data_IF_599044077337
#
_entry.id   IF_599044077337
#
_cell.length_a   1.000
_cell.length_b   1.000
_cell.length_c   1.000
_cell.angle_alpha   90.00
_cell.angle_beta   90.00
_cell.angle_gamma   90.00
#
_symmetry.space_group_name_H-M   'P 1'
#
loop_
_entity.id
_entity.type
_entity.pdbx_description
1 polymer ?
#
# COMPACT_ATOMS: atom_id res chain seq x y z
N UNK A 1 14.48 -1.75 -16.98
CA UNK A 1 14.07 -1.55 -15.38
C UNK A 1 12.75 -2.72 -15.29
N UNK A 2 12.10 -3.48 -16.54
CA UNK A 2 10.83 -4.49 -16.08
C UNK A 2 11.35 -5.22 -15.23
N UNK A 3 12.46 -6.24 -15.96
CA UNK A 3 13.07 -7.65 -15.53
C UNK A 3 13.63 -7.85 -13.91
N UNK A 4 14.20 -6.70 -13.44
CA UNK A 4 14.58 -6.25 -11.71
C UNK A 4 13.25 -6.31 -11.23
N UNK A 5 12.41 -5.29 -11.61
CA UNK A 5 10.99 -5.29 -10.73
C UNK A 5 10.54 -6.60 -10.90
N UNK A 6 10.51 -7.51 -11.75
CA UNK A 6 9.52 -8.60 -11.70
C UNK A 6 10.77 -9.86 -11.17
N UNK A 7 11.92 -10.08 -10.74
CA UNK A 7 12.68 -10.63 -10.58
C UNK A 7 12.60 -10.12 -8.67
N UNK A 8 12.76 -8.60 -8.29
CA UNK A 8 12.19 -8.50 -6.50
C UNK A 8 11.02 -9.02 -6.42
N UNK A 9 9.76 -9.00 -7.09
CA UNK A 9 8.38 -9.24 -6.94
C UNK A 9 8.21 -10.96 -6.58
N UNK A 10 8.82 -11.62 -7.34
CA UNK A 10 8.95 -12.96 -7.46
C UNK A 10 9.43 -13.32 -5.98
N UNK A 11 10.65 -12.55 -5.81
CA UNK A 11 11.65 -12.94 -4.07
C UNK A 11 10.44 -12.96 -3.62
N UNK A 12 9.47 -11.49 -3.40
CA UNK A 12 8.61 -11.37 -2.30
C UNK A 12 7.42 -12.35 -2.25
N UNK A 13 6.39 -12.88 -3.82
CA UNK A 13 6.06 -13.96 -3.35
C UNK A 13 6.57 -15.05 -3.17
N UNK A 14 7.88 -15.71 -3.00
CA UNK A 14 8.02 -16.66 -2.91
C UNK A 14 8.05 -16.87 -1.18
N UNK A 15 8.63 -15.40 -0.55
CA UNK A 15 8.71 -15.27 0.96
C UNK A 15 7.98 -15.21 1.48
N UNK A 16 6.59 -14.46 0.63
CA UNK A 16 5.47 -14.79 1.36
C UNK A 16 4.77 -16.37 1.48
N UNK A 17 4.54 -16.82 0.37
CA UNK A 17 4.56 -18.36 -0.10
C UNK A 17 4.70 -19.29 1.15
N UNK A 18 6.54 -19.13 1.18
CA UNK A 18 7.24 -20.10 2.10
C UNK A 18 6.52 -20.05 3.35
N UNK A 19 6.60 -18.62 4.17
CA UNK A 19 5.68 -18.05 4.98
C UNK A 19 4.40 -18.90 5.70
N UNK A 20 3.85 -18.73 4.58
CA UNK A 20 2.16 -19.42 4.92
C UNK A 20 2.37 -21.19 4.30
N UNK A 21 2.90 -21.41 3.88
CA UNK A 21 3.17 -22.93 3.91
C UNK A 21 3.88 -23.78 5.05
N UNK A 22 4.19 -22.75 6.02
CA UNK A 22 5.15 -22.98 7.47
C UNK A 22 3.98 -23.57 8.46
N UNK A 23 2.22 -22.79 8.09
CA UNK A 23 1.13 -22.15 8.65
C UNK A 23 0.34 -23.01 8.23
N UNK A 24 0.31 -23.10 6.76
CA UNK A 24 -1.17 -23.91 6.17
C UNK A 24 -1.16 -25.62 5.97
N UNK A 25 -1.01 -26.45 6.39
CA UNK A 25 -0.77 -27.86 5.70
C UNK A 25 -1.49 -28.26 5.05
N UNK A 26 -2.57 -27.66 4.11
CA UNK A 26 -3.35 -27.58 3.07
C UNK A 26 -2.71 -27.13 1.79
N UNK A 27 -3.33 -25.83 1.52
CA UNK A 27 -2.99 -24.97 0.50
C UNK A 27 -1.36 -24.62 0.13
N UNK A 28 -0.60 -24.94 1.13
CA UNK A 28 0.93 -25.15 0.87
C UNK A 28 1.39 -23.47 0.46
N UNK A 29 1.01 -22.59 0.49
CA UNK A 29 0.87 -21.45 0.18
C UNK A 29 0.66 -21.30 -1.20
N UNK A 30 -0.28 -21.86 -2.20
CA UNK A 30 -0.25 -21.63 -3.39
C UNK A 30 -1.38 -20.58 -3.78
N UNK A 31 -2.32 -20.55 -2.69
CA UNK A 31 -3.39 -19.68 -2.82
C UNK A 31 -3.20 -18.81 -2.65
N UNK A 32 -2.19 -17.79 -1.56
CA UNK A 32 -1.69 -16.76 -1.33
C UNK A 32 -0.29 -16.16 -2.73
N UNK A 33 0.05 -17.03 -2.98
CA UNK A 33 1.01 -16.52 -4.36
C UNK A 33 0.14 -16.50 -5.77
N UNK A 34 -0.82 -17.42 -5.72
CA UNK A 34 -2.05 -16.64 -6.90
C UNK A 34 -3.08 -15.68 -6.72
N UNK A 35 -3.19 -15.23 -5.32
CA UNK A 35 -3.65 -14.21 -4.74
C UNK A 35 -2.65 -12.43 -5.47
N UNK A 36 -1.54 -12.70 -4.96
CA UNK A 36 -0.64 -11.84 -5.50
C UNK A 36 0.32 -11.63 -6.40
N UNK A 37 -0.17 -12.87 -7.74
CA UNK A 37 0.26 -12.67 -9.07
C UNK A 37 -1.28 -12.25 -9.97
N UNK A 38 -2.51 -12.45 -9.39
CA UNK A 38 -3.36 -11.69 -9.83
C UNK A 38 -3.13 -10.44 -9.89
N UNK A 39 -2.94 -9.94 -8.89
CA UNK A 39 -2.57 -8.14 -8.82
C UNK A 39 -1.84 -7.68 -9.36
N UNK A 40 -0.56 -8.13 -8.95
CA UNK A 40 0.99 -7.57 -8.93
C UNK A 40 1.71 -7.31 -11.00
N UNK A 41 1.74 -8.37 -11.51
CA UNK A 41 1.87 -8.15 -12.82
C UNK A 41 1.29 -7.37 -13.46
N UNK A 42 -0.13 -6.77 -12.86
CA UNK A 42 -0.93 -6.04 -14.04
C UNK A 42 -1.21 -4.58 -13.41
N UNK A 43 -0.46 -4.42 -12.46
CA UNK A 43 -0.16 -3.02 -11.51
C UNK A 43 0.42 -2.23 -12.44
N UNK A 44 0.20 -1.17 -12.34
CA UNK A 44 1.02 0.04 -12.87
C UNK A 44 2.19 0.45 -11.84
N UNK A 45 2.19 -0.30 -10.97
CA UNK A 45 3.14 -0.04 -10.20
C UNK A 45 3.97 0.92 -9.64
N UNK A 46 2.98 2.21 -9.54
CA UNK A 46 3.27 3.72 -9.74
C UNK A 46 4.25 3.79 -8.64
N UNK A 47 2.94 3.65 -7.34
CA UNK A 47 3.97 3.96 -6.36
C UNK A 47 4.80 2.99 -5.24
N UNK A 48 4.71 2.36 -6.21
CA UNK A 48 5.84 1.44 -5.41
C UNK A 48 7.53 1.76 -6.26
N UNK A 49 7.30 2.28 -7.70
CA UNK A 49 8.10 2.49 -8.20
C UNK A 49 8.61 3.95 -7.59
N UNK A 50 7.84 4.85 -7.59
CA UNK A 50 8.41 6.07 -7.36
C UNK A 50 8.44 5.97 -5.78
N UNK A 51 8.42 5.59 -4.85
CA UNK A 51 9.04 4.90 -3.57
C UNK A 51 10.20 4.65 -3.80
N UNK A 52 10.95 4.09 -4.84
CA UNK A 52 12.41 3.22 -4.92
C UNK A 52 12.93 4.28 -5.47
N UNK A 53 12.60 5.17 -6.54
CA UNK A 53 13.37 6.34 -7.50
C UNK A 53 13.35 7.48 -6.75
N UNK A 54 12.16 7.71 -5.83
CA UNK A 54 12.60 8.76 -4.69
C UNK A 54 13.72 8.30 -3.81
N UNK A 55 13.98 7.32 -3.34
CA UNK A 55 15.01 7.41 -2.29
C UNK A 55 16.43 7.45 -3.23
N UNK A 56 16.17 7.13 -4.55
CA UNK A 56 17.64 7.28 -4.98
C UNK A 56 17.68 8.62 -5.17
N UNK A 57 16.85 9.29 -5.44
CA UNK A 57 17.16 10.93 -5.87
C UNK A 57 17.67 11.12 -4.32
N UNK A 58 17.24 11.13 -3.04
CA UNK A 58 17.07 11.34 -1.88
C UNK A 58 18.29 10.97 -1.21
N UNK A 59 18.96 9.65 -1.09
CA UNK A 59 19.60 8.84 -0.59
C UNK A 59 20.92 9.36 -0.76
N UNK A 60 21.83 9.48 0.17
CA UNK A 60 23.59 9.68 -0.41
C UNK A 60 23.98 8.82 -1.42
N UNK A 61 25.54 9.32 -1.86
CA UNK A 61 25.47 7.76 -3.07
C UNK A 61 26.36 6.57 -2.06
N UNK A 62 26.74 7.04 -0.82
CA UNK A 62 27.06 5.80 0.37
C UNK A 62 25.89 5.30 0.14
N UNK A 63 24.39 5.24 0.48
CA UNK A 63 23.45 4.62 0.54
C UNK A 63 22.59 3.96 -0.56
N UNK A 64 23.64 3.77 -1.89
CA UNK A 64 22.61 3.44 -3.14
C UNK A 64 23.49 2.23 -3.50
N UNK A 65 23.79 1.35 -2.78
CA UNK A 65 23.99 0.13 -2.87
C UNK A 65 23.11 -0.45 -3.50
N UNK A 66 23.60 -1.67 -4.27
CA UNK A 66 22.51 -2.61 -4.79
C UNK A 66 21.82 -3.75 -3.45
N UNK A 67 22.23 -3.62 -2.46
CA UNK A 67 21.51 -4.09 -1.10
C UNK A 67 19.97 -2.85 -0.63
N UNK A 68 20.76 -1.42 -0.64
CA UNK A 68 20.04 -0.25 -0.08
C UNK A 68 18.64 -0.23 -1.21
N UNK A 69 19.15 -0.15 -2.93
CA UNK A 69 18.25 0.01 -3.83
C UNK A 69 17.27 -1.50 -3.48
N UNK A 70 17.93 -2.19 -3.64
CA UNK A 70 17.05 -3.57 -2.82
C UNK A 70 15.53 -3.05 -1.91
N UNK A 71 16.37 -3.03 -0.98
CA UNK A 71 15.01 -2.36 0.06
C UNK A 71 13.90 -1.44 0.00
N UNK A 72 14.96 -0.42 -0.99
CA UNK A 72 13.90 0.89 -1.20
C UNK A 72 12.49 0.46 -1.99
N UNK A 73 12.80 -1.05 -3.27
CA UNK A 73 11.99 -1.52 -3.98
C UNK A 73 11.04 -2.55 -3.07
N UNK A 74 11.72 -2.85 -2.18
CA UNK A 74 10.48 -3.89 -1.13
C UNK A 74 10.00 -3.18 -0.08
N UNK A 75 10.64 -1.83 0.11
CA UNK A 75 9.57 -1.08 0.75
C UNK A 75 8.30 -0.39 -0.29
N UNK A 76 8.48 0.14 -1.48
CA UNK A 76 7.46 0.12 -2.64
C UNK A 76 6.46 -1.45 -2.74
N UNK A 77 7.08 -2.18 -2.70
CA UNK A 77 6.28 -3.53 -2.54
C UNK A 77 5.33 -4.20 -1.73
N UNK A 78 6.33 -3.47 -0.20
CA UNK A 78 4.88 -3.85 0.86
C UNK A 78 3.98 -2.61 1.03
N UNK A 79 4.11 -1.64 -0.13
CA UNK A 79 3.20 -0.39 -0.23
C UNK A 79 1.80 -0.58 -1.06
N UNK A 80 2.56 -1.62 -2.39
CA UNK A 80 1.56 -1.94 -3.73
C UNK A 80 0.35 -2.98 -3.16
N UNK A 81 1.86 -3.67 -2.29
CA UNK A 81 0.52 -5.20 -1.50
C UNK A 81 -0.82 -4.48 -0.83
N UNK A 82 -0.60 -3.73 0.11
CA UNK A 82 -1.60 -2.70 1.09
C UNK A 82 -2.62 -2.02 -0.11
N UNK A 83 -1.96 -1.80 -1.39
CA UNK A 83 -3.25 -0.67 -2.28
C UNK A 83 -4.25 -2.07 -2.66
N UNK A 84 -3.20 -3.01 -2.94
CA UNK A 84 -4.23 -4.53 -3.78
C UNK A 84 -4.86 -4.52 -2.72
N UNK A 85 -4.91 -4.63 -1.91
CA UNK A 85 -5.57 -5.19 -0.50
C UNK A 85 -6.99 -4.13 -0.48
N UNK A 86 -6.75 -3.14 -0.52
CA UNK A 86 -7.83 -2.15 -0.58
C UNK A 86 -8.64 -2.16 -1.77
N UNK A 87 -8.00 -2.48 -2.57
CA UNK A 87 -8.42 -2.81 -4.65
C UNK A 87 -9.22 -3.94 -4.42
N UNK A 88 -9.04 -4.87 -3.28
CA UNK A 88 -10.09 -5.95 -3.11
C UNK A 88 -11.13 -5.47 -2.80
N UNK A 89 -11.36 -5.19 -1.27
CA UNK A 89 -12.42 -4.67 -0.44
C UNK A 89 -13.43 -3.47 -1.20
N UNK A 90 -12.95 -2.84 -1.94
CA UNK A 90 -13.47 -1.82 -2.51
C UNK A 90 -13.88 -2.23 -3.85
N UNK A 91 -13.85 -3.54 -4.55
CA UNK A 91 -14.36 -4.04 -5.65
C UNK A 91 -15.51 -5.23 -4.92
N UNK A 92 -15.29 -5.50 -3.89
CA UNK A 92 -16.41 -6.12 -2.90
C UNK A 92 -17.45 -4.96 -2.82
N UNK A 93 -17.15 -4.20 -2.26
CA UNK A 93 -18.16 -3.05 -1.56
C UNK A 93 -19.17 -2.19 -2.76
N UNK A 94 -18.40 -1.86 -3.78
CA UNK A 94 -18.84 -1.56 -5.09
C UNK A 94 -19.66 -2.74 -5.97
N UNK A 95 -19.49 -3.93 -5.83
CA UNK A 95 -20.13 -4.75 -6.73
C UNK A 95 -19.37 -4.81 -7.86
N UNK A 96 -18.33 -4.43 -8.08
CA UNK A 96 -17.76 -4.08 -9.24
C UNK A 96 -17.44 -5.52 -9.94
N UNK A 97 -17.68 -5.28 -11.39
CA UNK A 97 -17.08 -7.19 -12.12
C UNK A 97 -16.27 -7.24 -12.69
N UNK A 98 -15.37 -5.32 -12.82
CA UNK A 98 -13.94 -6.07 -13.83
C UNK A 98 -12.95 -4.87 -13.25
N UNK A 99 -12.01 -5.23 -13.24
CA UNK A 99 -10.42 -4.35 -12.87
C UNK A 99 -9.05 -4.62 -13.57
N UNK A 100 -8.74 -3.54 -13.87
CA UNK A 100 -7.41 -4.01 -14.80
C UNK A 100 -7.43 -5.36 -16.01
N UNK A 101 -8.75 -4.58 -16.60
CA UNK A 101 -9.18 -6.12 -17.85
C UNK A 101 -9.49 -7.09 -17.33
N UNK A 102 -9.29 -7.37 -16.18
CA UNK A 102 -10.11 -8.89 -15.30
C UNK A 102 -11.12 -8.80 -14.63
N UNK A 103 -12.06 -10.19 -14.57
CA UNK A 103 -12.93 -10.15 -13.30
C UNK A 103 -11.99 -9.21 -11.87
N UNK A 104 -13.71 -8.34 -11.22
CA UNK A 104 -12.58 -8.75 -10.18
C UNK A 104 -12.43 -10.01 -9.17
N UNK A 105 -11.49 -9.71 -8.20
CA UNK A 105 -10.84 -11.08 -7.50
C UNK A 105 -12.06 -11.59 -6.97
N UNK A 106 -13.24 -11.37 -6.21
CA UNK A 106 -14.23 -11.68 -5.95
C UNK A 106 -15.70 -12.94 -6.57
N UNK A 107 -15.00 -12.15 -7.86
CA UNK A 107 -15.75 -12.77 -9.00
C UNK A 107 -15.32 -13.49 -9.68
N UNK A 108 -13.99 -13.81 -9.36
CA UNK A 108 -12.96 -15.48 -10.15
C UNK A 108 -14.01 -16.73 -9.86
N UNK A 109 -13.75 -17.29 -10.47
CA UNK A 109 -14.39 -19.26 -9.81
C UNK A 109 -14.08 -19.35 -8.75
N UNK A 110 -14.66 -19.80 -7.65
CA UNK A 110 -14.60 -20.68 -6.56
C UNK A 110 -13.77 -19.64 -5.46
N UNK A 111 -13.83 -17.82 -5.59
CA UNK A 111 -13.45 -16.95 -4.95
C UNK A 111 -14.10 -16.52 -3.93
N UNK A 112 -15.59 -16.07 -4.65
CA UNK A 112 -16.73 -15.04 -3.52
C UNK A 112 -15.94 -14.18 -2.68
N UNK A 113 -17.12 -14.49 -1.60
CA UNK A 113 -16.35 -13.48 -0.51
C UNK A 113 -15.49 -13.89 0.19
N UNK A 114 -14.33 -14.84 0.36
CA UNK A 114 -13.65 -15.44 0.68
C UNK A 114 -12.48 -14.36 0.04
N UNK A 115 -12.47 -13.21 -0.92
CA UNK A 115 -11.80 -12.69 -1.14
C UNK A 115 -11.73 -11.67 -0.21
N UNK A 116 -12.54 -11.37 1.02
CA UNK A 116 -12.80 -10.68 2.15
C UNK A 116 -10.99 -10.68 3.03
N UNK A 117 -10.88 -12.34 3.29
CA UNK A 117 -9.68 -12.86 4.02
C UNK A 117 -8.50 -12.72 2.92
N UNK A 118 -8.63 -12.95 1.77
CA UNK A 118 -7.50 -12.68 1.09
C UNK A 118 -7.06 -11.19 0.99
N UNK A 119 -7.76 -9.90 1.19
CA UNK A 119 -7.26 -8.86 1.25
C UNK A 119 -6.42 -8.88 2.45
N UNK A 120 -7.03 -9.11 3.53
CA UNK A 120 -6.46 -9.36 5.12
C UNK A 120 -4.89 -10.16 4.80
N UNK A 121 -5.38 -11.27 4.37
CA UNK A 121 -3.85 -11.99 4.40
C UNK A 121 -3.02 -10.96 3.36
N UNK A 122 -3.39 -10.22 2.40
CA UNK A 122 -2.25 -9.41 1.56
C UNK A 122 -1.80 -8.43 2.06
N UNK A 123 -2.65 -7.84 3.44
CA UNK A 123 -2.05 -6.58 4.33
C UNK A 123 -1.10 -7.13 5.16
N UNK A 124 -1.39 -8.03 5.83
CA UNK A 124 -1.05 -8.70 6.85
C UNK A 124 0.25 -9.46 6.53
N UNK A 125 0.01 -10.17 5.13
CA UNK A 125 1.89 -9.88 4.25
C UNK A 125 2.89 -8.89 4.42
N UNK A 126 1.98 -7.47 3.47
CA UNK A 126 3.08 -6.91 3.17
C UNK A 126 3.98 -6.40 5.10
N UNK A 127 3.11 -6.34 6.00
CA UNK A 127 3.55 -6.01 7.26
C UNK A 127 4.71 -7.48 7.56
N UNK A 128 4.48 -8.80 7.24
CA UNK A 128 5.44 -9.54 7.09
C UNK A 128 6.25 -9.39 6.59
N UNK A 129 6.58 -9.14 5.30
CA UNK A 129 7.80 -8.47 4.77
C UNK A 129 8.39 -7.28 5.42
N UNK A 130 7.88 -6.08 5.66
CA UNK A 130 7.80 -4.90 6.19
C UNK A 130 8.83 -5.21 7.66
N UNK A 131 8.25 -5.89 8.67
CA UNK A 131 9.03 -6.36 9.67
C UNK A 131 10.28 -7.22 9.71
N UNK A 132 10.30 -7.60 8.85
CA UNK A 132 11.90 -9.26 7.70
C UNK A 132 12.43 -8.75 7.15
N UNK A 133 12.41 -7.02 6.38
CA UNK A 133 13.68 -6.53 6.31
C UNK A 133 14.28 -5.56 6.79
N UNK A 134 12.88 -4.90 7.69
CA UNK A 134 13.27 -3.70 7.80
C UNK A 134 13.30 -3.57 9.44
N UNK A 135 12.70 -4.93 10.20
CA UNK A 135 12.80 -4.61 12.13
C UNK A 135 14.10 -4.47 12.31
N UNK A 136 15.27 -4.36 11.62
CA UNK A 136 16.33 -4.11 12.68
C UNK A 136 17.32 -2.73 12.34
N UNK A 137 16.02 -1.84 11.22
CA UNK A 137 16.59 -0.62 10.97
C UNK A 137 16.10 -0.08 11.82
N UNK A 138 17.18 1.74 12.02
CA UNK A 138 16.78 2.37 13.04
C UNK A 138 15.45 3.42 12.99
N UNK A 139 15.17 3.32 11.69
CA UNK A 139 13.63 4.05 10.68
C UNK A 139 12.41 2.70 10.81
N UNK A 140 12.38 1.72 11.28
CA UNK A 140 11.57 0.51 11.44
C UNK A 140 9.92 1.12 11.77
N UNK A 141 10.20 1.43 13.05
CA UNK A 141 9.11 1.91 14.07
C UNK A 141 7.90 2.91 13.56
N UNK A 142 8.95 3.94 12.80
CA UNK A 142 8.29 5.29 11.78
C UNK A 142 7.86 4.58 10.44
N UNK A 143 8.24 3.50 9.85
CA UNK A 143 7.74 2.79 8.41
C UNK A 143 6.29 2.43 8.96
N UNK A 144 6.74 1.73 10.11
CA UNK A 144 5.50 0.91 10.34
C UNK A 144 4.55 2.06 11.14
N UNK A 145 4.24 3.03 11.65
CA UNK A 145 3.90 4.44 11.94
C UNK A 145 2.91 4.88 10.74
N UNK A 146 3.82 4.87 9.85
CA UNK A 146 3.33 5.53 7.94
C UNK A 146 2.24 4.15 7.76
N UNK A 147 2.70 3.19 7.75
CA UNK A 147 1.67 1.98 7.51
C UNK A 147 0.56 1.97 8.51
N UNK A 148 0.47 2.03 9.19
CA UNK A 148 -0.95 1.94 10.30
C UNK A 148 -1.76 3.32 10.22
N UNK A 149 -0.91 4.42 9.98
CA UNK A 149 -1.63 5.74 9.96
C UNK A 149 -2.47 6.12 8.01
N UNK A 150 -1.25 5.27 7.32
CA UNK A 150 -2.26 4.87 5.78
C UNK A 150 -3.66 4.14 6.05
N UNK A 151 -2.96 2.70 6.97
CA UNK A 151 -4.20 2.01 6.69
C UNK A 151 -5.36 2.64 7.16
N UNK A 152 -5.29 3.18 8.37
CA UNK A 152 -6.45 4.28 9.33
C UNK A 152 -6.92 5.01 8.37
N UNK A 153 -6.38 5.52 7.32
CA UNK A 153 -7.33 6.81 6.85
C UNK A 153 -7.96 5.86 6.00
N UNK A 154 -7.20 5.37 5.03
CA UNK A 154 -7.76 4.75 3.88
C UNK A 154 -9.12 3.85 3.98
N UNK A 155 -9.15 3.29 5.56
CA UNK A 155 -10.38 2.51 5.79
C UNK A 155 -11.54 3.35 6.11
N UNK A 156 -10.89 4.75 6.99
CA UNK A 156 -11.84 5.67 7.11
C UNK A 156 -12.52 6.33 5.77
N UNK A 157 -11.55 6.67 5.53
CA UNK A 157 -12.03 7.08 3.62
C UNK A 157 -13.02 6.46 3.43
N UNK A 158 -12.90 5.05 3.12
CA UNK A 158 -14.02 4.45 2.27
C UNK A 158 -15.23 4.20 2.91
N UNK A 159 -15.07 4.69 4.38
CA UNK A 159 -16.42 4.25 5.18
C UNK A 159 -17.34 5.94 4.76
N UNK A 160 -16.69 6.63 4.60
CA UNK A 160 -16.87 8.53 4.36
C UNK A 160 -17.67 8.28 2.96
N UNK A 161 -16.78 7.89 1.97
CA UNK A 161 -17.46 7.21 0.35
C UNK A 161 -18.43 6.66 0.80
N UNK A 162 -18.71 5.30 1.20
CA UNK A 162 -20.00 4.56 1.39
C UNK A 162 -21.15 5.23 1.83
N UNK A 163 -20.56 6.02 2.95
CA UNK A 163 -21.83 7.04 3.33
C UNK A 163 -22.23 8.00 2.44
N UNK A 164 -21.36 8.55 1.85
CA UNK A 164 -21.66 9.81 0.87
C UNK A 164 -22.30 8.93 -0.14
N UNK A 165 -22.55 8.07 -0.46
CA UNK A 165 -23.10 7.76 -1.42
C UNK A 165 -23.70 7.41 -1.70
N UNK A 166 -24.79 7.05 -0.45
CA UNK A 166 -26.27 7.10 0.02
C UNK A 166 -27.06 7.86 -0.50
N UNK A 167 -26.68 9.29 -0.71
CA UNK A 167 -27.64 10.25 -0.14
C UNK A 167 -26.74 11.75 -1.15
N UNK A 168 -27.62 11.65 -2.53
CA UNK A 168 -26.93 12.65 -3.09
C UNK A 168 -26.91 14.38 -2.50
N UNK A 169 -27.62 14.36 -1.48
CA UNK A 169 -27.87 15.58 -1.18
C UNK A 169 -25.82 15.79 -0.19
N UNK A 170 -25.54 14.63 0.04
CA UNK A 170 -24.18 14.51 0.44
C UNK A 170 -23.09 14.89 -0.50
N UNK A 171 -23.36 15.04 -1.66
CA UNK A 171 -22.75 15.46 -2.39
C UNK A 171 -21.89 16.73 -3.07
N UNK A 172 -21.28 16.97 -1.50
CA UNK A 172 -20.68 18.75 -1.38
C UNK A 172 -18.99 18.70 -1.67
N UNK A 173 -18.57 20.00 -1.64
CA UNK A 173 -17.15 20.33 -1.79
C UNK A 173 -16.54 18.96 -0.11
N UNK A 174 -17.09 20.01 0.73
CA UNK A 174 -16.63 19.37 1.55
C UNK A 174 -16.05 17.85 1.95
N UNK A 175 -17.06 17.09 1.27
CA UNK A 175 -17.07 15.35 1.65
C UNK A 175 -16.42 15.14 0.70
N UNK A 176 -16.70 15.71 -1.02
CA UNK A 176 -15.67 14.91 -1.56
C UNK A 176 -14.11 15.97 -1.40
N UNK A 177 -13.80 16.72 -0.90
CA UNK A 177 -12.13 16.97 -0.20
C UNK A 177 -11.88 16.18 0.69
N UNK A 178 -12.75 15.44 1.84
CA UNK A 178 -12.80 14.68 3.08
C UNK A 178 -11.90 13.63 2.33
N UNK A 179 -12.91 12.81 0.74
CA UNK A 179 -12.71 11.84 0.67
C UNK A 179 -11.49 11.75 -0.09
N UNK A 180 -11.05 12.94 -0.76
CA UNK A 180 -10.00 13.07 -1.46
C UNK A 180 -8.46 12.92 -0.83
N UNK A 181 -8.64 13.57 0.36
CA UNK A 181 -7.27 13.90 1.18
C UNK A 181 -7.08 12.46 2.00
N UNK A 182 -8.31 11.71 2.30
CA UNK A 182 -7.63 10.79 3.28
C UNK A 182 -7.55 9.64 2.48
N UNK A 183 -8.41 9.41 1.46
CA UNK A 183 -7.91 8.32 0.36
C UNK A 183 -6.94 8.49 -0.77
N UNK A 184 -6.88 9.51 -1.47
CA UNK A 184 -6.38 9.70 -3.01
C UNK A 184 -5.22 10.39 -2.40
N UNK A 185 -4.94 11.60 -2.09
CA UNK A 185 -3.69 12.33 -2.17
C UNK A 185 -2.76 11.72 -1.10
N UNK A 186 -3.51 11.21 0.23
CA UNK A 186 -1.86 10.50 1.18
C UNK A 186 -1.75 9.12 0.40
N UNK A 187 -2.93 8.21 -0.11
CA UNK A 187 -2.28 7.35 -0.75
C UNK A 187 -1.00 7.71 -2.18
N UNK A 188 -1.27 8.03 -2.61
CA UNK A 188 -0.65 7.91 -4.37
C UNK A 188 0.45 9.34 -3.78
N UNK A 189 0.09 10.59 -2.91
CA UNK A 189 0.72 11.49 -3.32
C UNK A 189 2.03 11.74 -2.05
N UNK A 190 1.28 11.44 -0.64
CA UNK A 190 2.35 11.63 0.40
C UNK A 190 3.61 10.64 0.87
N UNK A 191 2.41 9.45 0.66
CA UNK A 191 3.29 8.30 1.55
C UNK A 191 4.59 7.60 0.31
N UNK A 192 4.58 7.42 -0.79
CA UNK A 192 5.68 7.00 -1.63
C UNK A 192 6.83 8.16 -1.27
N UNK A 193 7.00 9.41 -1.10
CA UNK A 193 7.72 10.09 -0.45
C UNK A 193 7.73 9.84 0.29
N UNK A 194 7.01 9.84 1.71
CA UNK A 194 7.17 10.03 3.28
C UNK A 194 8.12 8.85 3.59
N UNK A 195 8.27 7.05 2.84
CA UNK A 195 8.68 6.21 2.67
C UNK A 195 10.00 5.89 2.71
N UNK A 196 10.21 6.90 1.01
CA UNK A 196 11.78 7.01 0.40
C UNK A 196 12.15 7.88 1.75
N UNK A 197 11.71 8.94 2.20
CA UNK A 197 12.73 9.87 2.87
C UNK A 197 13.09 9.46 4.47
N UNK A 198 11.92 8.24 4.86
CA UNK A 198 12.14 7.70 6.27
C UNK A 198 13.61 6.79 6.26
N UNK A 199 13.43 5.89 4.85
CA UNK A 199 14.60 4.82 4.31
C UNK A 199 15.76 5.41 3.79
N UNK A 200 15.62 6.89 3.64
CA UNK A 200 17.10 7.58 3.10
C UNK A 200 17.90 8.12 4.79
N UNK A 201 17.06 7.99 5.41
CA UNK A 201 17.16 8.95 6.89
C UNK A 201 16.89 10.45 7.12
N UNK A 202 15.82 10.83 6.73
CA UNK A 202 15.09 11.68 6.93
C UNK A 202 13.82 11.62 8.04
N UNK A 203 13.95 11.75 9.01
CA UNK A 203 12.76 11.28 9.79
C UNK A 203 11.71 12.56 10.12
N UNK A 204 12.69 13.76 9.70
CA UNK A 204 11.43 14.41 9.81
C UNK A 204 10.26 14.97 8.30
N UNK A 205 9.47 14.28 8.81
CA UNK A 205 8.17 14.12 7.80
C UNK A 205 7.03 15.78 7.70
N UNK A 206 7.41 16.80 9.00
CA UNK A 206 6.42 18.03 9.10
C UNK A 206 6.22 18.56 7.52
N UNK A 207 7.69 18.92 7.21
CA UNK A 207 8.07 20.11 5.46
C UNK A 207 6.99 18.85 4.27
N UNK A 208 7.10 18.06 4.54
CA UNK A 208 6.18 17.14 3.64
C UNK A 208 4.94 17.13 4.12
N UNK A 209 4.33 17.10 5.02
CA UNK A 209 2.88 17.12 5.25
C UNK A 209 2.26 18.61 5.05
N UNK A 210 3.01 19.75 5.23
CA UNK A 210 2.60 20.72 5.30
C UNK A 210 2.37 21.10 3.34
N UNK A 211 3.75 20.66 3.13
CA UNK A 211 3.15 20.77 1.37
C UNK A 211 2.00 19.93 1.01
N UNK A 212 1.67 19.19 1.02
CA UNK A 212 0.51 17.81 0.89
C UNK A 212 -1.12 18.80 1.50
N UNK A 213 -0.54 19.35 2.63
CA UNK A 213 -2.20 20.13 2.95
C UNK A 213 -2.17 21.27 2.43
N UNK A 214 -3.55 21.33 2.14
CA UNK A 214 -3.77 22.47 1.16
C UNK A 214 -3.65 23.69 2.38
N UNK A 215 -3.34 24.71 2.24
CA UNK A 215 -3.34 26.01 3.33
C UNK A 215 -4.32 26.42 3.73
N UNK A 216 -5.65 25.87 3.61
CA UNK A 216 -7.23 26.58 4.14
C UNK A 216 -7.68 25.39 4.95
N UNK A 217 -7.19 24.76 6.20
CA UNK A 217 -7.93 24.14 6.84
C UNK A 217 -8.61 22.83 6.75
N UNK A 218 -8.07 22.10 5.65
CA UNK A 218 -8.43 20.32 5.86
C UNK A 218 -7.73 19.69 6.59
N UNK A 219 -8.12 19.84 7.74
CA UNK A 219 -7.43 18.95 8.79
C UNK A 219 -7.25 17.46 8.51
N UNK A 220 -6.30 16.61 8.31
CA UNK A 220 -6.15 15.54 8.13
C UNK A 220 -5.47 14.89 9.16
N UNK A 221 -6.23 13.60 9.51
CA UNK A 221 -5.13 13.04 10.38
C UNK A 221 -4.12 12.99 10.73
N UNK A 222 -2.82 13.25 9.89
CA UNK A 222 -1.68 13.34 9.58
C UNK A 222 -0.94 14.70 10.12
N UNK A 223 -2.07 15.67 10.09
CA UNK A 223 -1.73 17.21 10.73
C UNK A 223 -1.84 18.00 12.00
N UNK A 224 -2.37 16.35 13.00
CA UNK A 224 -2.80 16.83 14.34
C UNK A 224 -1.75 15.62 15.28
N UNK A 225 -1.04 15.25 15.11
CA UNK A 225 0.39 14.84 16.04
C UNK A 225 1.09 15.99 16.64
N UNK A 226 0.59 16.84 17.47
CA UNK A 226 1.48 17.93 18.19
C UNK A 226 0.64 17.55 19.81
#
# INVERSE_FOLDING_TARGET
MPYVQNKLFLGIVNEVTVKTAMMDNLGKGDHIARVMEYFMPRNVLYNGIATAETYKILAPKAKQTPKDIKLAYYLGWCFEMLGDSYTIVDDIVDRSETRRNQPCWHNVDGIGLSAINDALLLETSALYILKKHFGKLDCFLQLLDIFHDLSFSCHLGQQVEVRSAQNVNNFTVENFESIAMNFITNFSGYIPVALAMTLAGYPNLEPLQESTCHPQGSRTLLCNTK
#
